data_IF_996399713785
#
_entry.id   IF_996399713785
#
_cell.length_a   1.000
_cell.length_b   1.000
_cell.length_c   1.000
_cell.angle_alpha   90.00
_cell.angle_beta   90.00
_cell.angle_gamma   90.00
#
_symmetry.space_group_name_H-M   'P 1'
#
loop_
_entity.id
_entity.type
_entity.pdbx_description
1 polymer ?
#
# COMPACT_ATOMS: atom_id res chain seq x y z
N UNK A 1 -14.61 -8.34 -6.59
CA UNK A 1 -14.42 -6.59 -5.70
C UNK A 1 -15.40 -7.18 -4.95
N UNK A 2 -16.75 -7.55 -4.62
CA UNK A 2 -17.28 -8.08 -4.12
C UNK A 2 -16.83 -9.43 -3.29
N UNK A 3 -16.20 -10.29 -3.71
CA UNK A 3 -15.99 -11.51 -3.72
C UNK A 3 -14.57 -11.74 -2.98
N UNK A 4 -14.33 -10.98 -2.08
CA UNK A 4 -12.82 -11.01 -1.23
C UNK A 4 -13.40 -10.78 -0.03
N UNK A 5 -14.42 -9.46 0.24
CA UNK A 5 -14.84 -8.86 1.52
C UNK A 5 -15.31 -10.45 2.47
N UNK A 6 -15.64 -11.38 1.91
CA UNK A 6 -16.21 -12.86 2.38
C UNK A 6 -15.13 -13.65 3.00
N UNK A 7 -14.03 -13.71 2.58
CA UNK A 7 -13.38 -14.58 2.93
C UNK A 7 -12.24 -14.69 3.87
N UNK A 8 -12.05 -13.69 5.36
CA UNK A 8 -11.02 -13.36 5.88
C UNK A 8 -9.72 -13.14 5.77
N UNK A 9 -9.32 -13.19 4.10
CA UNK A 9 -7.98 -13.80 3.71
C UNK A 9 -7.57 -12.31 3.23
N UNK A 10 -7.36 -11.22 4.12
CA UNK A 10 -6.80 -9.98 3.57
C UNK A 10 -5.47 -9.76 4.25
N UNK A 11 -4.76 -10.91 5.14
CA UNK A 11 -3.52 -11.23 5.13
C UNK A 11 -2.67 -11.66 3.77
N UNK A 12 -3.41 -12.85 3.48
CA UNK A 12 -2.87 -13.58 1.83
C UNK A 12 -3.13 -12.31 1.00
N UNK A 13 -4.20 -11.37 0.60
CA UNK A 13 -4.53 -10.17 -0.40
C UNK A 13 -3.25 -9.10 -0.16
N UNK A 14 -2.66 -9.03 1.24
CA UNK A 14 -1.61 -8.06 1.32
C UNK A 14 -0.44 -8.53 0.78
N UNK A 15 -0.33 -9.77 1.05
CA UNK A 15 0.85 -10.47 0.61
C UNK A 15 1.54 -10.63 -0.75
N UNK A 16 0.02 -10.75 -1.30
CA UNK A 16 -0.25 -11.22 -2.78
C UNK A 16 -0.05 -9.39 -3.96
N UNK A 17 -0.49 -8.48 -3.09
CA UNK A 17 0.13 -7.31 -3.71
C UNK A 17 1.22 -7.05 -3.48
N UNK A 18 1.82 -6.81 -2.72
CA UNK A 18 3.49 -6.93 -2.01
C UNK A 18 4.26 -8.04 -2.62
N UNK A 19 3.87 -8.69 -3.12
CA UNK A 19 4.82 -10.19 -4.23
C UNK A 19 4.53 -9.11 -5.38
N UNK A 20 3.29 -8.89 -6.08
CA UNK A 20 3.07 -8.18 -7.47
C UNK A 20 3.93 -7.38 -7.76
N UNK A 21 3.71 -5.98 -6.30
CA UNK A 21 4.71 -4.86 -6.60
C UNK A 21 5.91 -4.65 -6.17
N UNK A 22 6.51 -6.03 -5.87
CA UNK A 22 8.21 -6.46 -6.32
C UNK A 22 8.25 -7.43 -7.15
N UNK A 23 8.00 -7.87 -7.67
CA UNK A 23 8.08 -8.81 -8.93
C UNK A 23 8.84 -7.83 -10.56
N UNK A 24 8.19 -7.04 -10.44
CA UNK A 24 8.49 -6.46 -11.96
C UNK A 24 8.46 -4.88 -11.78
N UNK A 25 9.85 -4.24 -10.67
CA UNK A 25 10.16 -2.98 -10.73
C UNK A 25 10.12 -2.06 -11.49
N UNK A 26 10.44 -2.71 -12.82
CA UNK A 26 10.37 -1.87 -14.21
C UNK A 26 9.16 -1.57 -14.61
N UNK A 27 8.12 -1.97 -14.27
CA UNK A 27 6.97 -1.83 -14.24
C UNK A 27 6.49 -0.81 -13.45
N UNK A 28 7.28 0.42 -13.17
CA UNK A 28 6.64 1.10 -12.06
C UNK A 28 5.46 1.74 -11.84
N UNK A 29 4.47 1.65 -12.91
CA UNK A 29 3.00 1.81 -12.67
C UNK A 29 2.26 1.17 -11.90
N UNK A 30 2.40 -0.26 -12.38
CA UNK A 30 1.70 -1.07 -11.75
C UNK A 30 2.41 -1.68 -10.84
N UNK A 31 3.90 -1.73 -10.64
CA UNK A 31 4.08 -2.05 -9.17
C UNK A 31 4.19 -0.87 -7.98
N UNK A 32 4.16 0.61 -8.20
CA UNK A 32 3.18 1.40 -7.19
C UNK A 32 1.79 1.09 -7.29
N UNK A 33 0.74 0.99 -8.10
CA UNK A 33 -0.61 0.12 -7.89
C UNK A 33 -0.67 -0.74 -7.02
N UNK A 34 0.00 -1.97 -7.15
CA UNK A 34 -0.11 -2.88 -5.96
C UNK A 34 -0.09 -2.64 -4.87
N UNK A 35 1.59 -2.10 -4.49
CA UNK A 35 1.74 -1.64 -3.36
C UNK A 35 0.90 -0.88 -2.56
N UNK A 36 0.66 0.00 -2.97
CA UNK A 36 -0.72 1.31 -2.83
C UNK A 36 -1.55 0.17 -2.53
N UNK A 37 -2.34 -0.59 -3.25
CA UNK A 37 -3.70 -1.89 -3.12
C UNK A 37 -3.08 -2.32 -1.96
N UNK A 38 -1.97 -2.90 -1.19
CA UNK A 38 -1.46 -3.65 -0.15
C UNK A 38 -1.25 -2.71 0.95
N UNK A 39 -1.28 -1.12 0.42
CA UNK A 39 -1.26 -0.10 1.68
C UNK A 39 -2.27 0.45 2.00
N UNK A 40 -3.45 0.41 1.00
CA UNK A 40 -4.54 0.77 1.37
C UNK A 40 -5.46 0.06 2.10
N UNK A 41 -5.24 -1.42 2.01
CA UNK A 41 -5.92 -2.37 2.48
C UNK A 41 -5.57 -2.69 3.81
N UNK A 42 -4.24 -2.70 4.34
CA UNK A 42 -3.35 -2.49 5.43
C UNK A 42 -4.23 -1.41 6.44
N UNK A 43 -3.90 -0.18 5.85
CA UNK A 43 -5.12 0.80 6.57
C UNK A 43 -6.22 0.07 7.08
N UNK A 44 -6.94 0.10 5.82
CA UNK A 44 -8.78 -0.04 6.38
C UNK A 44 -8.86 -1.21 7.45
N UNK A 45 -8.00 -1.94 7.44
CA UNK A 45 -7.67 -3.00 8.87
C UNK A 45 -7.23 -2.37 9.85
N UNK A 46 -6.65 -1.31 10.10
CA UNK A 46 -6.12 -0.80 11.21
C UNK A 46 -4.89 -0.93 11.14
N UNK A 47 -3.67 -1.85 10.37
CA UNK A 47 -2.82 -1.82 10.38
C UNK A 47 -1.40 -0.86 9.63
N UNK A 48 -1.97 0.14 10.60
CA UNK A 48 -1.28 1.40 10.18
C UNK A 48 0.18 1.42 9.91
N UNK A 49 0.81 0.64 11.06
CA UNK A 49 2.27 0.53 10.70
C UNK A 49 2.84 0.17 9.39
N UNK A 50 1.40 -1.00 8.66
CA UNK A 50 2.37 -1.46 7.72
C UNK A 50 1.78 -1.04 6.46
N UNK A 51 1.08 -0.07 6.82
CA UNK A 51 -0.01 0.75 5.63
C UNK A 51 1.45 2.31 5.39
N UNK A 52 1.90 2.45 6.58
CA UNK A 52 3.06 3.59 6.46
C UNK A 52 4.28 2.73 5.76
N UNK A 53 4.85 1.91 6.38
CA UNK A 53 6.00 1.09 5.75
C UNK A 53 5.63 1.24 4.02
N UNK A 54 4.81 0.54 3.42
CA UNK A 54 3.92 0.15 2.48
C UNK A 54 4.01 1.97 1.21
N UNK A 55 3.53 2.92 2.10
CA UNK A 55 3.24 4.09 1.45
C UNK A 55 5.24 4.67 0.96
N UNK A 56 5.75 4.94 2.12
CA UNK A 56 6.85 5.06 2.23
C UNK A 56 8.13 4.47 1.18
N UNK A 57 7.54 3.13 1.11
CA UNK A 57 8.08 2.13 -0.05
C UNK A 57 8.11 2.66 -1.24
N UNK A 58 6.81 2.86 -1.54
CA UNK A 58 6.27 3.47 -2.90
C UNK A 58 6.83 4.58 -3.52
N UNK A 59 7.12 5.74 -2.32
CA UNK A 59 7.65 7.06 -2.22
C UNK A 59 9.08 7.05 -2.37
N UNK A 60 9.63 6.15 -2.09
CA UNK A 60 11.19 5.88 -1.98
C UNK A 60 11.78 5.31 -3.75
N UNK A 61 10.70 4.02 -4.10
CA UNK A 61 10.78 3.23 -5.34
C UNK A 61 10.52 3.72 -6.18
N UNK A 62 9.29 4.63 -6.43
CA UNK A 62 8.34 4.72 -7.49
C UNK A 62 8.31 6.32 -7.23
N UNK A 63 8.93 7.18 -6.78
CA UNK A 63 8.44 8.41 -7.01
C UNK A 63 8.23 9.55 -7.89
N UNK A 64 7.65 8.67 -9.12
CA UNK A 64 7.75 9.85 -10.02
C UNK A 64 6.07 9.47 -10.72
N UNK A 65 5.83 8.19 -10.41
CA UNK A 65 4.37 7.45 -10.45
C UNK A 65 3.34 8.65 -9.63
N UNK A 66 2.12 8.22 -10.34
CA UNK A 66 0.50 8.87 -9.97
C UNK A 66 0.67 8.01 -8.43
N UNK A 67 0.57 6.94 -7.86
CA UNK A 67 1.13 6.56 -6.38
C UNK A 67 2.57 7.07 -5.52
N UNK A 68 3.51 7.32 -6.51
CA UNK A 68 4.48 8.16 -5.91
C UNK A 68 4.23 9.53 -5.20
N UNK A 69 3.36 9.96 -6.10
CA UNK A 69 3.02 11.64 -5.81
C UNK A 69 2.09 11.51 -4.41
N UNK A 70 1.32 10.77 -4.38
CA UNK A 70 0.36 10.77 -3.67
C UNK A 70 0.27 10.07 -2.25
N UNK A 71 1.91 9.61 -2.38
CA UNK A 71 2.27 8.51 -1.06
C UNK A 71 2.33 9.40 0.33
N UNK A 72 2.94 10.60 0.16
CA UNK A 72 2.93 11.95 1.03
C UNK A 72 2.09 11.90 1.89
N UNK A 73 0.81 12.42 1.20
CA UNK A 73 -0.37 12.65 1.67
C UNK A 73 -1.08 11.85 2.10
N UNK A 74 -1.03 9.97 2.44
CA UNK A 74 -1.17 9.00 3.23
C UNK A 74 -0.28 8.64 4.19
N UNK A 75 1.14 8.98 4.21
CA UNK A 75 2.49 8.83 5.19
C UNK A 75 1.80 9.95 6.13
N UNK A 76 1.54 11.22 5.58
CA UNK A 76 0.95 12.03 6.48
C UNK A 76 -0.11 12.07 7.84
N UNK A 77 -1.22 11.59 6.88
CA UNK A 77 -2.54 10.85 7.48
C UNK A 77 -2.08 9.95 8.64
N UNK A 78 -1.74 8.93 8.14
CA UNK A 78 -1.20 7.75 9.54
C UNK A 78 -0.33 8.21 10.20
N UNK A 79 0.51 9.39 9.88
CA UNK A 79 1.84 9.97 10.79
C UNK A 79 0.81 10.67 11.93
N UNK A 80 -0.34 11.45 11.34
CA UNK A 80 -0.76 12.48 12.80
C UNK A 80 -2.43 11.63 13.44
N UNK A 81 -2.58 10.60 12.89
CA UNK A 81 -3.53 9.79 13.86
C UNK A 81 -2.81 8.69 14.97
N UNK A 82 -1.70 8.66 15.08
CA UNK A 82 -0.80 7.79 16.26
C UNK A 82 -0.84 9.12 17.41
N UNK A 83 -0.58 10.30 17.24
CA UNK A 83 -0.16 11.18 17.78
C UNK A 83 -2.09 11.44 19.20
N UNK A 84 -2.79 10.82 18.65
CA UNK A 84 -4.18 10.92 19.43
C UNK A 84 -4.17 9.89 20.52
#
# INVERSE_FOLDING_TARGET
>A
GDAYAELKQNDDAIASYKKAGNSFETDEANSAEYLFRAALLSETLGKNKEALDLYKEIKTKFPKTDKGFQADKYIYRLSVEKND
#
